data_IF_470526301689
#
_entry.id   IF_470526301689
#
_cell.length_a   1.000
_cell.length_b   1.000
_cell.length_c   1.000
_cell.angle_alpha   90.00
_cell.angle_beta   90.00
_cell.angle_gamma   90.00
#
_symmetry.space_group_name_H-M   'P 1'
#
loop_
_entity.id
_entity.type
_entity.pdbx_description
1 polymer ?
#
# COMPACT_ATOMS: atom_id res chain seq x y z
N UNK A 1 -59.59 -52.36 11.57
CA UNK A 1 -59.09 -50.93 12.44
C UNK A 1 -58.58 -51.06 13.29
N UNK A 2 -56.80 -50.53 13.53
CA UNK A 2 -56.18 -50.35 14.31
C UNK A 2 -54.82 -49.52 13.62
N UNK A 3 -54.72 -48.62 13.61
CA UNK A 3 -53.92 -47.62 13.57
C UNK A 3 -52.34 -48.18 13.44
N UNK A 4 -51.64 -47.60 12.58
CA UNK A 4 -50.07 -47.61 12.87
C UNK A 4 -49.87 -46.38 13.37
N UNK A 5 -48.62 -46.85 14.15
CA UNK A 5 -47.84 -45.42 14.62
C UNK A 5 -47.10 -44.96 13.70
N UNK A 6 -46.28 -44.23 13.13
CA UNK A 6 -45.44 -43.58 12.32
C UNK A 6 -45.14 -42.79 13.17
N UNK A 7 -44.12 -43.32 13.87
CA UNK A 7 -42.89 -42.76 14.78
C UNK A 7 -41.75 -41.85 13.52
N UNK A 8 -42.38 -41.02 13.58
CA UNK A 8 -41.40 -39.42 13.28
C UNK A 8 -40.21 -39.34 14.06
N UNK A 9 -39.30 -39.79 14.06
CA UNK A 9 -37.91 -39.44 14.36
C UNK A 9 -37.46 -37.94 13.68
N UNK A 10 -37.90 -36.62 14.02
CA UNK A 10 -37.23 -35.63 14.56
C UNK A 10 -36.11 -35.84 15.02
N UNK A 11 -34.43 -35.74 13.98
CA UNK A 11 -33.45 -35.87 14.67
C UNK A 11 -33.44 -34.37 14.70
N UNK A 12 -33.18 -33.66 16.07
CA UNK A 12 -32.48 -32.85 16.27
C UNK A 12 -30.99 -33.19 16.38
N UNK A 13 -30.50 -33.23 15.04
CA UNK A 13 -29.25 -32.70 15.12
C UNK A 13 -28.51 -31.71 16.04
N UNK A 14 -27.57 -31.93 16.51
CA UNK A 14 -27.16 -30.79 17.30
C UNK A 14 -27.01 -30.10 16.05
N UNK A 15 -27.02 -28.33 16.27
CA UNK A 15 -26.59 -27.05 15.88
C UNK A 15 -25.09 -27.27 16.44
N UNK A 16 -24.36 -28.12 15.90
CA UNK A 16 -22.83 -27.96 16.55
C UNK A 16 -22.68 -26.56 15.65
N UNK A 17 -23.28 -25.41 16.13
CA UNK A 17 -23.10 -24.31 15.96
C UNK A 17 -21.59 -24.16 16.44
N UNK A 18 -20.04 -24.46 15.51
CA UNK A 18 -18.94 -24.17 15.32
C UNK A 18 -18.83 -22.87 16.50
N UNK A 19 -18.99 -22.87 17.20
CA UNK A 19 -18.67 -21.75 18.32
C UNK A 19 -17.05 -21.68 17.99
N UNK A 20 -16.39 -20.87 17.12
CA UNK A 20 -15.30 -20.71 17.00
C UNK A 20 -14.35 -20.18 18.49
N UNK A 21 -13.82 -21.27 18.70
CA UNK A 21 -13.38 -21.05 20.30
C UNK A 21 -12.44 -19.67 20.38
N UNK A 22 -12.29 -18.90 21.80
CA UNK A 22 -11.76 -17.85 22.02
C UNK A 22 -10.29 -18.56 21.96
N UNK A 23 -9.17 -17.83 21.60
CA UNK A 23 -7.96 -18.62 21.53
C UNK A 23 -7.51 -18.80 23.12
N UNK A 24 -7.02 -19.59 23.19
CA UNK A 24 -6.93 -20.31 24.59
C UNK A 24 -6.08 -19.07 25.39
N UNK A 25 -4.99 -19.08 24.47
CA UNK A 25 -3.93 -17.87 24.83
C UNK A 25 -4.93 -16.26 25.54
N UNK A 26 -6.13 -16.18 25.38
CA UNK A 26 -6.98 -14.70 25.21
C UNK A 26 -7.79 -15.09 25.94
N UNK A 27 -8.48 -14.27 26.20
CA UNK A 27 -10.02 -13.98 26.93
C UNK A 27 -10.93 -13.25 25.88
N UNK A 28 -12.49 -13.66 25.68
CA UNK A 28 -13.46 -13.03 24.45
C UNK A 28 -14.56 -12.61 25.65
N UNK A 29 -15.23 -11.49 25.48
CA UNK A 29 -16.15 -11.05 25.64
C UNK A 29 -17.22 -10.51 24.35
N UNK A 30 -18.64 -11.40 23.91
CA UNK A 30 -19.09 -10.77 23.03
C UNK A 30 -18.15 -11.22 21.83
N UNK A 31 -17.96 -9.53 21.12
CA UNK A 31 -17.36 -9.68 19.51
C UNK A 31 -15.54 -8.76 20.30
N UNK A 32 -15.21 -8.82 21.83
CA UNK A 32 -14.03 -8.47 21.77
C UNK A 32 -13.29 -9.28 22.29
N UNK A 33 -12.00 -9.29 21.42
CA UNK A 33 -10.46 -10.42 21.66
C UNK A 33 -9.37 -9.72 22.31
N UNK A 34 -9.24 -9.96 24.08
CA UNK A 34 -8.08 -9.69 24.95
C UNK A 34 -6.98 -10.33 24.64
N UNK A 35 -6.18 -10.19 24.28
CA UNK A 35 -4.29 -11.39 24.39
C UNK A 35 -3.61 -10.40 24.89
N UNK A 36 -3.77 -9.11 25.39
CA UNK A 36 -2.84 -8.17 25.57
C UNK A 36 -1.86 -8.72 27.01
N UNK A 37 -0.53 -8.38 27.24
CA UNK A 37 0.10 -8.32 28.42
C UNK A 37 0.27 -9.99 28.73
N UNK A 38 0.46 -10.53 27.57
CA UNK A 38 0.57 -12.25 27.88
C UNK A 38 2.13 -13.12 27.27
N UNK A 39 3.03 -12.08 27.32
CA UNK A 39 4.14 -12.82 26.39
C UNK A 39 4.25 -13.56 24.82
N UNK A 40 3.25 -13.07 24.66
CA UNK A 40 3.30 -13.46 22.92
C UNK A 40 4.09 -13.37 22.16
N UNK A 41 4.39 -14.22 21.39
CA UNK A 41 5.61 -14.53 20.58
C UNK A 41 4.99 -14.22 19.17
N UNK A 42 3.92 -14.25 19.20
CA UNK A 42 3.25 -14.40 17.40
C UNK A 42 1.43 -14.41 17.88
N UNK A 43 0.75 -13.92 16.98
CA UNK A 43 -0.81 -13.73 17.10
C UNK A 43 -1.25 -15.12 17.29
N UNK A 44 -2.21 -15.04 18.29
CA UNK A 44 -2.79 -16.34 18.22
C UNK A 44 -3.47 -17.04 17.07
N UNK A 45 -3.75 -17.93 16.77
CA UNK A 45 -4.63 -18.77 15.81
C UNK A 45 -6.08 -19.04 16.46
N UNK A 46 -6.75 -18.60 15.69
CA UNK A 46 -8.32 -18.87 15.95
C UNK A 46 -9.04 -17.99 16.18
N UNK A 47 -8.66 -16.56 16.16
CA UNK A 47 -8.97 -15.44 16.34
C UNK A 47 -11.25 -15.50 15.40
N UNK A 48 -11.83 -15.40 16.15
CA UNK A 48 -13.04 -15.46 15.56
C UNK A 48 -13.28 -14.51 14.59
N UNK A 49 -13.64 -14.51 13.29
CA UNK A 49 -13.61 -13.47 12.10
C UNK A 49 -15.18 -12.56 12.47
N UNK A 50 -15.89 -12.81 13.93
CA UNK A 50 -16.69 -11.55 14.09
C UNK A 50 -16.26 -10.79 14.87
N UNK A 51 -14.64 -10.78 15.49
CA UNK A 51 -14.12 -10.28 15.98
C UNK A 51 -14.26 -8.55 15.97
N UNK A 52 -14.45 -7.82 16.75
CA UNK A 52 -14.49 -6.27 16.27
C UNK A 52 -13.49 -5.64 16.99
N UNK A 53 -13.22 -6.25 18.45
CA UNK A 53 -11.93 -5.56 18.93
C UNK A 53 -10.91 -6.39 19.27
N UNK A 54 -9.67 -6.27 18.69
CA UNK A 54 -8.47 -6.94 19.10
C UNK A 54 -7.49 -6.33 20.10
N UNK A 55 -7.24 -6.85 21.03
CA UNK A 55 -6.33 -6.47 22.08
C UNK A 55 -5.06 -7.51 21.87
N UNK A 56 -4.10 -6.91 21.43
CA UNK A 56 -2.31 -7.43 21.31
C UNK A 56 -1.57 -7.00 21.74
N UNK A 57 -1.73 -5.66 22.43
CA UNK A 57 -0.61 -4.83 23.56
C UNK A 57 -0.19 -5.13 23.98
N UNK A 58 1.25 -4.86 24.92
CA UNK A 58 2.15 -5.37 25.59
C UNK A 58 2.77 -6.69 25.64
N UNK A 59 2.87 -7.55 24.36
CA UNK A 59 3.30 -8.49 23.82
C UNK A 59 4.76 -8.43 23.31
N UNK A 60 5.34 -9.37 22.97
CA UNK A 60 6.78 -9.86 22.59
C UNK A 60 6.21 -9.84 21.03
N UNK A 61 5.45 -9.61 20.37
CA UNK A 61 5.60 -9.59 18.66
C UNK A 61 6.62 -9.30 18.13
N UNK A 62 7.35 -9.77 17.26
CA UNK A 62 8.81 -9.22 16.53
C UNK A 62 8.22 -9.35 15.31
N UNK A 63 7.43 -9.64 14.61
CA UNK A 63 6.79 -9.87 13.43
C UNK A 63 5.32 -10.20 12.77
N UNK A 64 4.54 -9.75 12.08
CA UNK A 64 3.33 -10.43 11.95
C UNK A 64 3.47 -11.65 10.40
N UNK A 65 2.45 -12.37 10.53
CA UNK A 65 2.58 -13.11 9.52
C UNK A 65 1.99 -12.40 8.16
N UNK A 66 2.20 -12.77 6.78
CA UNK A 66 1.07 -12.04 5.79
C UNK A 66 0.09 -12.45 6.08
N UNK A 67 -1.22 -11.95 5.79
CA UNK A 67 -2.56 -12.11 5.73
C UNK A 67 -3.10 -11.85 7.34
N UNK A 68 -2.44 -12.69 8.02
CA UNK A 68 -3.17 -12.86 9.57
C UNK A 68 -3.98 -12.14 10.23
N UNK A 69 -4.42 -10.96 9.61
CA UNK A 69 -5.53 -10.40 9.86
C UNK A 69 -6.95 -10.47 8.42
N UNK A 70 -6.52 -10.90 7.67
CA UNK A 70 -7.20 -10.95 6.55
C UNK A 70 -8.96 -11.24 6.51
N UNK A 71 -8.95 -12.55 7.48
CA UNK A 71 -10.05 -13.17 7.93
C UNK A 71 -11.23 -12.08 8.99
N UNK A 72 -10.49 -10.93 9.40
CA UNK A 72 -11.21 -10.72 10.43
C UNK A 72 -11.83 -8.58 9.99
N UNK A 73 -12.40 -9.14 8.69
CA UNK A 73 -13.13 -8.03 7.88
C UNK A 73 -14.11 -7.34 8.70
N UNK A 74 -14.63 -7.37 10.02
CA UNK A 74 -15.70 -7.11 11.14
C UNK A 74 -14.52 -6.22 11.73
N UNK A 75 -13.20 -6.15 11.92
CA UNK A 75 -12.50 -4.93 12.78
C UNK A 75 -12.63 -3.81 13.02
N UNK A 76 -13.05 -3.46 13.89
CA UNK A 76 -12.83 -1.85 13.89
C UNK A 76 -11.87 -1.18 14.79
N UNK A 77 -11.35 -2.06 16.16
CA UNK A 77 -10.10 -1.36 16.64
C UNK A 77 -8.82 -2.88 16.70
N UNK A 78 -7.75 -2.28 16.15
CA UNK A 78 -6.86 -2.71 16.30
C UNK A 78 -5.58 -2.36 16.91
N UNK A 79 -5.07 -3.06 18.31
CA UNK A 79 -4.01 -2.71 19.42
C UNK A 79 -2.63 -3.42 19.36
N UNK A 80 -1.69 -2.96 18.72
CA UNK A 80 -0.51 -4.33 18.56
C UNK A 80 0.34 -2.88 19.55
N UNK A 81 0.33 -1.93 20.15
CA UNK A 81 1.32 -0.81 20.81
C UNK A 81 2.19 -1.85 21.74
N UNK A 82 3.38 -1.30 22.08
CA UNK A 82 3.92 -1.82 23.16
C UNK A 82 4.50 -3.37 22.70
N UNK A 83 5.19 -3.51 21.47
CA UNK A 83 5.47 -4.67 21.12
C UNK A 83 7.19 -4.64 20.92
N UNK A 84 7.49 -5.53 19.79
CA UNK A 84 8.85 -6.02 18.76
C UNK A 84 8.40 -5.30 17.66
N UNK A 85 7.54 -4.92 17.07
CA UNK A 85 7.25 -5.07 15.77
C UNK A 85 8.84 -4.32 14.89
N UNK A 86 9.45 -4.94 13.87
CA UNK A 86 10.32 -4.16 12.99
C UNK A 86 9.77 -4.17 11.79
N UNK A 87 9.02 -4.69 11.34
CA UNK A 87 8.08 -4.76 9.57
C UNK A 87 6.81 -4.94 9.85
N UNK A 88 6.37 -4.45 9.04
CA UNK A 88 4.78 -5.13 8.13
C UNK A 88 5.32 -5.75 7.10
N UNK A 89 4.10 -6.38 6.95
CA UNK A 89 4.05 -7.11 5.65
C UNK A 89 3.09 -6.39 5.25
N UNK A 90 3.74 -6.80 3.58
CA UNK A 90 2.91 -5.68 2.71
C UNK A 90 1.08 -6.43 2.30
N UNK A 91 0.21 -5.39 2.58
CA UNK A 91 -0.91 -5.64 2.34
C UNK A 91 -1.59 -6.31 3.99
N UNK A 92 -0.65 -6.24 4.87
CA UNK A 92 -1.30 -6.64 6.41
C UNK A 92 -3.15 -5.69 6.64
N UNK A 93 -3.29 -4.97 6.30
CA UNK A 93 -4.22 -3.81 6.55
C UNK A 93 -5.22 -3.82 5.20
N UNK A 94 -4.96 -4.73 4.45
CA UNK A 94 -6.21 -4.72 3.27
C UNK A 94 -7.39 -4.51 3.57
N UNK A 95 -7.39 -5.92 4.02
CA UNK A 95 -9.11 -6.19 4.20
C UNK A 95 -9.71 -5.81 5.40
N UNK A 96 -8.83 -4.33 6.34
CA UNK A 96 -9.53 -3.63 7.51
C UNK A 96 -9.83 -2.95 7.44
N UNK A 97 -11.09 -2.70 6.07
CA UNK A 97 -11.56 -1.28 5.50
C UNK A 97 -12.89 -0.82 6.99
N UNK A 98 -12.88 -1.62 7.85
CA UNK A 98 -13.64 -0.74 9.00
C UNK A 98 -13.06 -0.69 9.93
N UNK A 99 -11.78 -0.57 10.16
CA UNK A 99 -11.01 0.03 11.58
C UNK A 99 -10.98 1.19 11.29
N UNK A 100 -11.78 2.17 12.19
CA UNK A 100 -11.38 3.31 13.11
C UNK A 100 -10.22 3.73 14.09
N UNK A 101 -9.36 2.75 14.27
CA UNK A 101 -8.82 3.23 15.69
C UNK A 101 -7.44 1.79 15.43
N UNK A 102 -6.42 2.32 15.06
CA UNK A 102 -5.07 1.19 14.87
C UNK A 102 -3.72 1.90 15.79
N UNK A 103 -3.60 1.02 16.71
CA UNK A 103 -2.25 1.45 17.66
C UNK A 103 -0.62 0.67 17.03
N UNK A 104 0.15 1.51 16.54
CA UNK A 104 1.20 0.58 16.43
C UNK A 104 2.41 1.35 17.04
N UNK A 105 1.83 2.42 17.99
CA UNK A 105 3.24 3.08 18.85
C UNK A 105 3.60 2.34 19.48
N UNK A 106 4.78 2.60 20.33
CA UNK A 106 6.08 1.86 20.89
C UNK A 106 6.49 0.32 20.74
N UNK A 107 6.74 0.44 19.18
CA UNK A 107 7.34 -0.67 18.46
C UNK A 107 8.65 -0.29 18.03
N UNK A 108 9.06 -1.04 16.86
CA UNK A 108 10.63 -0.92 16.58
C UNK A 108 10.79 -0.59 14.86
N UNK A 109 9.09 0.08 14.16
CA UNK A 109 9.47 0.16 13.03
C UNK A 109 9.99 1.03 12.67
N UNK A 110 11.06 1.01 11.31
CA UNK A 110 11.68 1.80 10.47
C UNK A 110 10.97 2.79 9.88
N UNK A 111 9.69 2.16 8.92
CA UNK A 111 9.26 2.35 7.72
C UNK A 111 7.84 1.90 7.97
N UNK A 112 6.34 2.27 6.76
CA UNK A 112 5.84 1.50 6.71
C UNK A 112 5.50 0.96 5.05
N UNK A 113 5.20 0.39 4.79
CA UNK A 113 4.90 -0.77 3.42
C UNK A 113 4.26 0.38 2.81
N UNK A 114 4.70 0.48 1.03
CA UNK A 114 3.58 1.04 0.42
C UNK A 114 2.31 1.01 0.69
N UNK A 115 1.33 1.83 0.16
CA UNK A 115 -0.38 1.42 0.66
C UNK A 115 -0.82 1.22 1.30
N UNK A 116 0.10 0.52 2.94
CA UNK A 116 -0.24 -0.15 4.10
C UNK A 116 -1.53 0.26 4.60
N UNK A 117 -1.77 1.93 4.53
CA UNK A 117 -3.27 2.56 4.79
C UNK A 117 -4.36 2.70 3.81
N UNK A 118 -3.81 2.42 2.46
CA UNK A 118 -4.68 2.72 1.48
C UNK A 118 -6.10 2.55 2.11
N UNK A 119 -6.78 1.17 2.08
CA UNK A 119 -7.76 0.40 2.45
C UNK A 119 -8.57 0.44 4.20
N UNK A 120 -7.90 1.40 4.62
CA UNK A 120 -8.33 1.67 5.81
C UNK A 120 -9.13 3.12 5.31
N UNK A 121 -10.29 2.74 5.11
CA UNK A 121 -11.29 3.73 4.56
C UNK A 121 -11.62 4.85 5.95
N UNK A 122 -12.29 3.66 6.72
CA UNK A 122 -13.03 4.06 8.65
C UNK A 122 -11.90 4.79 9.40
N UNK A 123 -10.77 4.92 8.89
CA UNK A 123 -9.35 5.47 10.27
C UNK A 123 -9.97 6.74 10.64
N UNK A 124 -9.81 7.05 11.78
CA UNK A 124 -9.68 8.14 12.14
C UNK A 124 -8.70 8.17 13.29
N UNK A 125 -8.36 7.23 14.13
CA UNK A 125 -7.32 7.70 15.45
C UNK A 125 -6.04 6.36 14.39
N UNK A 126 -4.95 7.22 14.39
CA UNK A 126 -3.98 6.29 14.20
C UNK A 126 -2.34 6.57 15.46
N UNK A 127 -1.91 5.93 16.35
CA UNK A 127 -1.05 5.82 16.69
C UNK A 127 0.69 5.35 16.32
N UNK A 128 1.34 5.95 16.10
CA UNK A 128 2.55 5.86 15.80
C UNK A 128 4.17 6.15 16.64
N UNK A 129 3.87 7.32 17.13
CA UNK A 129 4.89 7.69 18.06
C UNK A 129 5.52 6.76 18.70
N UNK A 130 6.95 7.02 19.26
CA UNK A 130 7.69 6.07 20.35
C UNK A 130 8.05 4.94 18.96
N UNK A 131 8.14 5.41 17.54
CA UNK A 131 8.82 4.30 16.92
C UNK A 131 10.13 4.69 15.90
N UNK A 132 11.52 4.01 15.64
CA UNK A 132 12.16 4.50 15.70
C UNK A 132 12.62 4.98 14.22
N UNK A 133 11.33 5.39 13.42
CA UNK A 133 11.50 5.82 11.83
C UNK A 133 12.72 6.48 10.94
N UNK A 134 12.90 5.59 10.06
CA UNK A 134 14.24 6.01 9.59
C UNK A 134 13.93 6.96 8.46
N UNK A 135 13.90 7.75 8.63
CA UNK A 135 13.74 9.12 7.77
C UNK A 135 15.11 9.55 6.93
N UNK A 136 15.92 8.74 6.76
CA UNK A 136 16.87 8.76 5.67
C UNK A 136 16.69 7.74 4.65
N UNK A 137 15.99 6.95 4.74
CA UNK A 137 16.07 5.84 3.82
C UNK A 137 14.62 6.69 3.00
N UNK A 138 14.56 6.13 2.01
CA UNK A 138 13.37 6.68 0.98
C UNK A 138 11.64 6.34 1.36
N UNK A 139 11.93 4.61 1.80
CA UNK A 139 10.66 3.51 1.94
C UNK A 139 9.90 4.89 2.94
N UNK A 140 10.58 5.76 3.93
CA UNK A 140 9.56 7.04 4.82
C UNK A 140 8.33 7.45 3.97
N UNK A 141 8.60 7.83 2.68
CA UNK A 141 7.97 8.86 2.04
C UNK A 141 7.27 8.50 1.83
N UNK A 142 6.29 7.08 1.55
CA UNK A 142 4.95 6.67 1.60
C UNK A 142 4.13 7.07 3.43
N UNK A 143 4.79 6.60 4.07
CA UNK A 143 4.03 7.25 5.16
C UNK A 143 4.24 8.56 5.77
N UNK A 144 5.53 9.37 5.41
CA UNK A 144 5.58 10.60 5.15
C UNK A 144 4.85 11.60 4.60
N UNK A 145 4.24 11.33 3.31
CA UNK A 145 3.26 11.55 2.12
C UNK A 145 1.90 11.50 3.09
N UNK A 146 1.45 10.23 3.26
CA UNK A 146 0.48 9.90 4.15
C UNK A 146 -0.24 10.82 5.47
N UNK A 147 0.69 10.63 6.23
CA UNK A 147 0.47 11.75 7.29
C UNK A 147 0.38 13.46 6.91
N UNK A 148 0.86 13.92 5.52
CA UNK A 148 0.48 14.41 5.39
C UNK A 148 -0.45 15.18 4.66
N UNK A 149 -0.73 14.32 4.47
CA UNK A 149 -2.44 14.73 4.10
C UNK A 149 -3.47 14.32 4.70
N UNK A 150 -3.13 13.31 6.08
CA UNK A 150 -4.11 12.57 6.88
C UNK A 150 -3.93 12.97 8.48
N UNK A 151 -3.10 14.13 8.63
CA UNK A 151 -2.40 14.97 9.64
C UNK A 151 -3.53 15.09 10.87
N UNK A 152 -4.62 14.92 10.42
CA UNK A 152 -6.12 15.10 11.57
C UNK A 152 -6.23 13.46 12.56
N UNK A 153 -5.89 12.79 11.20
CA UNK A 153 -5.87 11.35 12.20
C UNK A 153 -5.04 10.69 13.09
N UNK A 154 -3.56 11.32 12.89
CA UNK A 154 -2.67 10.76 13.94
C UNK A 154 -2.67 11.27 15.42
N UNK A 155 -2.43 10.30 16.31
CA UNK A 155 -2.47 10.90 17.58
C UNK A 155 -1.19 10.73 17.97
N UNK A 156 -1.21 11.81 18.84
CA UNK A 156 0.91 11.98 19.23
C UNK A 156 1.59 12.79 17.84
N UNK A 157 2.76 12.59 17.50
CA UNK A 157 3.71 13.06 16.58
C UNK A 157 4.85 11.69 16.52
N UNK A 158 4.72 11.09 15.44
CA UNK A 158 5.69 10.43 14.58
C UNK A 158 6.69 11.51 14.45
N UNK A 159 8.04 10.96 14.75
CA UNK A 159 9.54 11.83 14.74
C UNK A 159 10.48 10.70 14.47
N UNK A 160 11.24 11.56 13.25
CA UNK A 160 12.84 10.87 12.95
C UNK A 160 13.53 10.43 13.58
N UNK A 161 13.85 9.47 14.09
CA UNK A 161 15.29 8.88 14.63
C UNK A 161 16.19 9.64 14.46
N UNK A 162 16.46 9.88 15.78
CA UNK A 162 18.25 10.96 16.00
C UNK A 162 17.69 12.30 15.70
N UNK A 163 16.94 13.07 14.73
CA UNK A 163 16.58 14.49 14.32
C UNK A 163 15.52 15.10 15.32
N UNK A 164 14.63 13.77 15.97
CA UNK A 164 13.26 14.59 16.25
C UNK A 164 12.39 15.27 15.25
N UNK A 165 12.65 15.14 13.77
CA UNK A 165 11.95 16.19 12.98
C UNK A 165 10.21 15.09 12.58
N UNK A 166 9.36 15.63 12.66
CA UNK A 166 7.77 15.43 12.70
C UNK A 166 8.03 14.02 11.11
N UNK A 167 7.83 13.31 11.00
CA UNK A 167 7.88 12.35 9.62
C UNK A 167 7.40 13.15 8.74
N UNK A 168 6.02 14.01 9.05
CA UNK A 168 5.32 14.32 8.15
C UNK A 168 5.98 15.59 7.24
N UNK A 169 7.61 15.77 7.70
CA UNK A 169 8.15 16.99 7.18
C UNK A 169 9.27 17.00 6.62
N UNK A 170 9.39 15.19 6.45
CA UNK A 170 10.37 14.66 5.60
C UNK A 170 10.12 15.17 3.65
N UNK A 171 11.08 15.59 3.18
CA UNK A 171 11.05 15.11 1.87
C UNK A 171 11.75 14.45 1.21
N UNK A 172 11.65 14.46 -0.40
CA UNK A 172 12.05 13.18 -0.93
C UNK A 172 13.63 13.72 -1.08
N UNK A 173 14.49 14.91 -1.52
CA UNK A 173 15.32 15.45 -1.32
C UNK A 173 15.99 14.76 0.08
N UNK A 174 15.41 14.92 1.15
CA UNK A 174 15.94 14.57 2.18
C UNK A 174 16.28 12.99 2.60
N UNK A 175 15.97 12.22 1.77
CA UNK A 175 16.18 10.97 1.46
C UNK A 175 16.97 10.45 0.53
N UNK A 176 17.51 8.93 0.90
CA UNK A 176 17.89 8.07 -0.80
C UNK A 176 17.63 6.69 -0.56
N UNK A 177 17.50 6.11 -1.36
CA UNK A 177 17.52 4.89 -1.45
C UNK A 177 18.80 3.96 -1.28
N UNK A 178 19.81 4.72 -1.24
CA UNK A 178 21.08 4.26 -1.20
C UNK A 178 21.41 3.91 0.82
N UNK A 179 20.50 4.34 1.28
CA UNK A 179 20.76 4.71 2.46
C UNK A 179 19.45 3.74 3.41
N UNK A 180 18.83 2.79 2.55
CA UNK A 180 17.70 1.88 2.58
C UNK A 180 18.71 0.49 3.35
N UNK A 181 18.00 -0.31 3.89
CA UNK A 181 18.16 -1.52 4.42
C UNK A 181 18.17 -2.04 2.99
N UNK A 182 19.23 -3.37 2.80
CA UNK A 182 18.79 -4.21 2.00
C UNK A 182 19.30 -3.37 0.33
N UNK A 183 19.46 -2.02 -0.10
CA UNK A 183 19.72 -1.12 -1.19
C UNK A 183 20.59 -2.29 -2.03
N UNK A 184 21.12 -2.87 -3.12
CA UNK A 184 22.16 -3.42 -4.19
C UNK A 184 22.09 -2.51 -5.32
N UNK A 185 23.29 -1.64 -5.20
CA UNK A 185 23.28 -0.85 -6.65
C UNK A 185 22.94 -1.22 -7.90
N UNK A 186 22.04 -1.15 -8.32
CA UNK A 186 21.91 -1.85 -10.18
C UNK A 186 22.74 -0.49 -10.91
N UNK A 187 24.15 -1.99 -10.60
CA UNK A 187 24.90 -1.00 -11.26
C UNK A 187 24.36 -1.31 -12.85
N UNK A 188 23.64 -0.27 -13.47
CA UNK A 188 23.59 -0.62 -14.90
C UNK A 188 25.34 0.06 -15.88
N UNK A 189 25.75 -1.02 -15.87
CA UNK A 189 26.98 -0.83 -16.68
C UNK A 189 26.26 -0.09 -18.36
N UNK A 190 26.85 1.00 -18.40
CA UNK A 190 26.46 1.37 -19.85
C UNK A 190 27.27 0.72 -20.79
N UNK A 191 26.52 -0.31 -21.28
CA UNK A 191 27.18 -1.00 -22.55
C UNK A 191 27.44 0.15 -23.56
N UNK A 192 28.39 0.32 -23.74
CA UNK A 192 29.19 0.54 -24.82
C UNK A 192 29.01 0.16 -25.94
N UNK A 193 27.71 -0.70 -26.22
CA UNK A 193 27.83 -0.89 -27.60
C UNK A 193 28.11 0.28 -28.65
N UNK A 194 29.46 0.00 -29.36
CA UNK A 194 30.38 0.31 -30.06
C UNK A 194 29.79 0.22 -31.39
N UNK A 195 28.60 0.80 -32.37
CA UNK A 195 28.12 0.92 -33.36
C UNK A 195 29.40 -0.10 -34.12
N UNK A 196 29.04 -1.24 -34.47
CA UNK A 196 29.96 -2.02 -35.71
C UNK A 196 29.63 -1.51 -37.42
N UNK A 197 30.95 -0.95 -37.44
CA UNK A 197 30.62 -0.59 -38.50
C UNK A 197 30.64 -1.51 -39.27
N UNK A 198 29.41 -2.06 -39.99
CA UNK A 198 29.10 -2.85 -41.46
C UNK A 198 29.36 -2.40 -42.75
N UNK A 199 30.43 -2.44 -43.85
CA UNK A 199 30.50 -2.02 -44.95
C UNK A 199 29.60 -2.23 -45.88
N UNK A 200 28.97 -1.28 -46.39
CA UNK A 200 27.68 -1.71 -46.88
C UNK A 200 28.29 -1.85 -48.59
N UNK A 201 27.65 -3.01 -48.93
CA UNK A 201 28.17 -3.15 -50.08
C UNK A 201 26.69 -2.77 -51.04
N UNK A 202 26.77 -2.30 -51.81
CA UNK A 202 25.82 -1.68 -52.90
C UNK A 202 24.75 -2.93 -53.28
N UNK A 203 23.49 -3.22 -53.41
CA UNK A 203 22.52 -3.99 -54.40
C UNK A 203 21.44 -3.86 -54.00
N UNK A 204 20.62 -2.73 -54.23
CA UNK A 204 19.15 -2.14 -54.25
C UNK A 204 18.26 -3.66 -54.67
N UNK A 205 17.26 -3.87 -53.58
CA UNK A 205 15.92 -4.22 -54.70
C UNK A 205 14.83 -2.97 -53.52
N UNK A 206 14.34 -2.87 -54.57
CA UNK A 206 12.99 -1.70 -54.20
C UNK A 206 12.06 -1.99 -52.77
N UNK A 207 11.53 -1.03 -52.29
CA UNK A 207 10.55 -1.33 -51.32
C UNK A 207 9.32 -1.29 -51.51
N UNK A 208 8.72 -2.63 -51.44
CA UNK A 208 7.63 -2.30 -51.61
C UNK A 208 6.31 -2.03 -50.16
N UNK A 209 6.13 -0.47 -50.88
CA UNK A 209 4.80 0.20 -50.23
C UNK A 209 3.63 -0.90 -49.95
N UNK A 210 3.85 -1.20 -48.63
CA UNK A 210 2.98 -1.39 -47.56
C UNK A 210 1.54 -0.43 -46.92
N UNK A 211 0.97 0.47 -47.43
CA UNK A 211 0.55 1.28 -46.55
C UNK A 211 -1.02 0.85 -45.66
N UNK A 212 0.37 0.72 -44.60
CA UNK A 212 -1.35 0.95 -43.28
C UNK A 212 -1.87 2.80 -43.48
N UNK A 213 -2.78 3.07 -43.74
CA UNK A 213 -3.19 4.27 -43.52
C UNK A 213 -3.76 4.75 -41.90
N UNK A 214 -3.16 5.78 -41.29
CA UNK A 214 -3.94 6.00 -40.03
C UNK A 214 -5.05 5.87 -40.18
N UNK A 215 -5.76 5.80 -38.74
CA UNK A 215 -6.93 6.18 -39.20
C UNK A 215 -7.00 7.73 -38.77
N UNK A 216 -8.11 8.09 -39.10
CA UNK A 216 -8.04 10.27 -39.11
C UNK A 216 -8.88 10.01 -38.04
N UNK A 217 -8.23 10.74 -37.15
CA UNK A 217 -9.07 11.10 -35.66
C UNK A 217 -9.91 12.78 -36.19
N UNK A 218 -11.03 12.79 -36.78
CA UNK A 218 -11.99 13.59 -37.60
C UNK A 218 -11.82 14.65 -36.79
N UNK A 219 -11.89 14.54 -35.07
CA UNK A 219 -12.88 15.19 -34.37
C UNK A 219 -12.24 16.69 -33.53
N UNK A 220 -10.55 17.04 -33.39
CA UNK A 220 -10.16 17.99 -32.81
C UNK A 220 -9.54 18.87 -33.59
N UNK A 221 -9.88 20.22 -33.21
CA UNK A 221 -9.30 21.21 -33.86
C UNK A 221 -8.15 22.04 -32.76
N UNK A 222 -7.14 22.04 -33.18
CA UNK A 222 -6.14 22.78 -32.24
C UNK A 222 -5.29 23.74 -33.27
N UNK A 223 -5.60 25.40 -32.25
CA UNK A 223 -4.99 25.82 -33.22
C UNK A 223 -4.05 27.07 -31.62
N UNK A 224 -2.82 26.85 -32.15
CA UNK A 224 -1.74 27.65 -31.27
C UNK A 224 -0.92 26.95 -30.15
N UNK A 225 0.03 27.00 -30.52
CA UNK A 225 1.23 26.98 -29.51
C UNK A 225 1.25 27.39 -28.84
N UNK A 226 1.17 27.64 -27.17
CA UNK A 226 1.92 28.57 -26.27
C UNK A 226 2.76 27.87 -25.55
N UNK A 227 3.89 28.13 -25.09
CA UNK A 227 5.09 27.85 -24.26
C UNK A 227 4.35 28.58 -22.90
N UNK A 228 4.83 27.75 -21.76
CA UNK A 228 3.66 27.57 -20.35
C UNK A 228 4.96 29.30 -19.50
N UNK A 229 4.05 30.22 -18.87
CA UNK A 229 4.68 30.79 -18.15
C UNK A 229 3.82 30.53 -16.79
N UNK A 230 5.04 30.51 -15.94
CA UNK A 230 4.60 29.91 -14.30
C UNK A 230 3.60 30.53 -13.61
N UNK A 231 1.95 30.38 -14.42
CA UNK A 231 0.82 30.65 -13.58
C UNK A 231 0.12 29.20 -13.24
N UNK A 232 -0.26 28.74 -12.02
CA UNK A 232 -1.06 27.63 -11.41
C UNK A 232 -2.15 27.74 -11.93
N UNK A 233 -2.90 27.09 -12.60
CA UNK A 233 -3.77 26.44 -13.49
C UNK A 233 -3.67 25.14 -13.74
N UNK A 234 -4.64 24.46 -13.57
CA UNK A 234 -4.84 23.01 -13.83
C UNK A 234 -4.95 22.39 -15.52
N UNK A 235 -4.42 21.93 -15.84
CA UNK A 235 -4.37 21.42 -17.36
C UNK A 235 -5.35 20.29 -17.18
N UNK A 236 -6.48 19.90 -17.56
CA UNK A 236 -7.53 18.67 -17.34
C UNK A 236 -6.52 17.91 -18.18
N UNK A 237 -6.18 16.45 -17.69
CA UNK A 237 -6.51 15.04 -18.19
C UNK A 237 -5.71 15.06 -19.65
N UNK A 238 -3.80 14.29 -19.55
CA UNK A 238 -3.34 14.26 -20.53
C UNK A 238 -3.13 13.31 -21.69
N UNK A 239 -3.84 13.26 -22.93
CA UNK A 239 -4.02 12.20 -23.86
C UNK A 239 -2.44 12.62 -24.71
N UNK A 240 -1.50 11.61 -24.43
CA UNK A 240 -0.32 11.48 -25.03
C UNK A 240 -0.75 10.36 -26.37
N UNK A 241 -0.05 11.63 -28.00
CA UNK A 241 0.35 11.18 -28.91
C UNK A 241 1.56 11.09 -29.08
N UNK A 242 1.79 9.91 -29.74
CA UNK A 242 3.57 9.23 -30.12
C UNK A 242 4.56 9.26 -29.45
N UNK A 243 4.58 8.12 -29.60
CA UNK A 243 6.38 6.89 -28.75
C UNK A 243 7.21 8.30 -29.37
N UNK A 244 8.09 8.32 -28.60
CA UNK A 244 9.68 8.71 -28.43
C UNK A 244 10.39 7.70 -27.28
N UNK A 245 11.45 6.71 -27.75
CA UNK A 245 12.52 6.03 -27.23
C UNK A 245 12.43 6.10 -25.69
N UNK A 246 12.13 5.89 -24.86
CA UNK A 246 12.36 5.94 -23.20
C UNK A 246 13.46 5.24 -23.03
N UNK A 247 14.95 5.55 -22.86
CA UNK A 247 15.67 4.91 -22.60
C UNK A 247 16.60 5.82 -21.60
N UNK A 248 16.14 5.49 -20.06
CA UNK A 248 16.84 5.79 -19.21
C UNK A 248 16.32 7.46 -18.26
N UNK A 249 15.82 7.27 -17.37
CA UNK A 249 15.42 8.44 -15.74
C UNK A 249 14.27 8.51 -15.95
N UNK A 250 13.99 8.67 -14.92
CA UNK A 250 12.87 9.70 -13.91
C UNK A 250 12.46 10.76 -14.17
N UNK A 251 11.74 11.26 -15.33
CA UNK A 251 11.19 12.30 -15.13
C UNK A 251 10.30 12.73 -16.59
N UNK A 252 9.44 12.32 -17.73
CA UNK A 252 8.46 12.67 -18.72
C UNK A 252 8.29 13.96 -18.15
N UNK A 253 9.33 15.20 -18.75
CA UNK A 253 8.84 16.47 -18.76
C UNK A 253 8.41 16.76 -20.08
N UNK A 254 6.73 17.00 -19.99
CA UNK A 254 5.97 17.49 -21.19
C UNK A 254 6.57 18.88 -20.96
N UNK A 255 7.19 19.17 -22.20
CA UNK A 255 7.51 20.77 -22.38
C UNK A 255 6.89 21.49 -23.22
N UNK A 256 5.49 20.79 -23.52
CA UNK A 256 4.38 21.18 -24.64
C UNK A 256 3.22 20.95 -24.71
N UNK A 257 2.01 21.62 -24.12
CA UNK A 257 0.41 21.31 -24.10
C UNK A 257 0.07 22.14 -24.87
N UNK A 258 -0.71 21.01 -25.83
CA UNK A 258 -2.21 22.01 -27.15
C UNK A 258 -2.93 21.79 -26.09
N UNK A 259 -3.95 23.60 -25.96
CA UNK A 259 -5.60 23.55 -25.85
C UNK A 259 -6.28 22.42 -26.97
N UNK A 260 -6.97 21.44 -27.20
CA UNK A 260 -7.54 20.78 -28.01
C UNK A 260 -8.92 20.82 -27.19
N UNK A 261 -9.41 21.47 -28.45
CA UNK A 261 -11.14 21.82 -27.88
C UNK A 261 -11.78 20.28 -28.62
N UNK A 262 -12.98 19.31 -27.82
CA UNK A 262 -13.82 18.34 -28.23
C UNK A 262 -14.63 19.38 -29.15
N UNK A 263 -15.27 19.15 -30.96
CA UNK A 263 -16.57 19.68 -31.14
C UNK A 263 -17.52 19.24 -30.38
#
# INVERSE_FOLDING_TARGET
MWIKWIATLVAFGPLVQSAVACPSQCSCSGTEVRCESRSLASVPAGIPTTTRRLHLHRNQLTKLEPGVFDSLAALTILDLRTNQLQALPAGLFDELTQVYSLSLNDNQLKSIPRGAFDNLKSLTYIWLDRNPWDCACSDILYLSGWLGQHAGKEQGQAVCSGTNTPVRAVTEASTSPSKCPGYVATTTTPTTTTPEFIPETTTSPQPVITTQKPKPLWNFNCTSIQERKNDGGDCGKPACTTLLNCANFLSCLCSTCALCRKR
#
